data_IF_311436353567
#
_entry.id   IF_311436353567
#
_cell.length_a   1.000
_cell.length_b   1.000
_cell.length_c   1.000
_cell.angle_alpha   90.00
_cell.angle_beta   90.00
_cell.angle_gamma   90.00
#
_symmetry.space_group_name_H-M   'P 1'
#
loop_
_entity.id
_entity.type
_entity.pdbx_description
1 polymer ?
#
# COMPACT_ATOMS: atom_id res chain seq x y z
N UNK A 1 -1.18 14.11 16.65
CA UNK A 1 0.42 13.09 16.93
C UNK A 1 0.10 12.37 16.08
N UNK A 2 1.58 12.35 15.19
CA UNK A 2 1.35 11.40 13.91
C UNK A 2 2.22 10.12 14.19
N UNK A 3 1.10 9.14 14.01
CA UNK A 3 1.62 7.72 13.86
C UNK A 3 1.37 7.05 12.70
N UNK A 4 2.66 7.37 11.42
CA UNK A 4 2.94 7.07 10.36
C UNK A 4 4.09 5.86 10.31
N UNK A 5 4.06 4.87 10.19
CA UNK A 5 4.87 3.67 9.70
C UNK A 5 5.22 4.74 8.14
N UNK A 6 5.85 5.37 8.65
CA UNK A 6 6.79 6.00 7.07
C UNK A 6 8.28 5.49 6.77
N UNK A 7 9.25 5.06 6.13
CA UNK A 7 10.38 5.20 6.07
C UNK A 7 10.22 6.58 5.14
N UNK A 8 11.00 7.67 5.10
CA UNK A 8 11.38 8.71 4.58
C UNK A 8 10.15 9.36 3.76
N UNK A 9 8.91 9.48 4.95
CA UNK A 9 7.47 10.31 4.47
C UNK A 9 6.78 9.37 3.26
N UNK A 10 7.29 7.89 2.79
CA UNK A 10 6.20 7.10 2.12
C UNK A 10 5.88 6.00 2.58
N UNK A 11 4.81 5.64 2.55
CA UNK A 11 3.84 4.69 3.29
C UNK A 11 4.63 3.17 2.91
N UNK A 12 5.06 2.64 3.55
CA UNK A 12 5.79 1.38 3.83
C UNK A 12 4.96 0.15 2.99
N UNK A 13 3.95 0.09 3.29
CA UNK A 13 2.81 -0.96 2.83
C UNK A 13 3.14 -0.83 1.49
N UNK A 14 2.40 0.19 0.11
CA UNK A 14 2.55 0.25 -0.76
C UNK A 14 3.50 -0.30 -1.88
N UNK A 15 4.99 -0.36 -1.10
CA UNK A 15 6.10 -0.55 -1.51
C UNK A 15 6.33 -1.71 -1.60
N UNK A 16 6.13 -2.55 -0.36
CA UNK A 16 6.39 -4.02 -0.17
C UNK A 16 5.25 -4.66 -0.64
N UNK A 17 3.64 -4.40 -1.08
CA UNK A 17 3.03 -5.23 -2.36
C UNK A 17 3.13 -5.01 -3.51
N UNK A 18 4.30 -4.38 -4.02
CA UNK A 18 4.75 -4.76 -4.87
C UNK A 18 5.61 -6.37 -5.67
N UNK A 19 6.56 -6.48 -4.60
CA UNK A 19 7.22 -7.26 -4.26
C UNK A 19 6.13 -9.02 -4.35
N UNK A 20 5.32 -9.23 -3.54
CA UNK A 20 4.48 -10.53 -3.48
C UNK A 20 2.99 -10.53 -4.87
N UNK A 21 2.85 -9.06 -5.31
CA UNK A 21 2.16 -9.32 -6.87
C UNK A 21 3.00 -9.83 -8.14
N UNK A 22 4.01 -9.32 -7.70
CA UNK A 22 4.58 -9.35 -9.17
C UNK A 22 5.62 -11.07 -8.80
N UNK A 23 5.92 -11.89 -7.57
CA UNK A 23 5.80 -13.04 -7.87
C UNK A 23 4.99 -13.43 -7.90
N UNK A 24 3.77 -13.62 -7.21
CA UNK A 24 2.58 -14.26 -7.55
C UNK A 24 1.74 -14.24 -9.00
N UNK A 25 2.01 -13.08 -10.19
CA UNK A 25 1.50 -13.00 -11.55
C UNK A 25 2.39 -13.56 -12.37
N UNK A 26 4.04 -13.09 -11.52
CA UNK A 26 5.21 -14.39 -12.44
C UNK A 26 4.20 -15.95 -12.61
N UNK A 27 4.48 -16.37 -11.16
CA UNK A 27 3.82 -17.54 -10.85
C UNK A 27 2.60 -18.12 -11.83
N UNK A 28 1.53 -17.20 -12.10
CA UNK A 28 1.03 -17.37 -13.10
C UNK A 28 1.26 -17.39 -14.73
N UNK A 29 2.44 -16.94 -14.79
CA UNK A 29 2.83 -16.67 -16.09
C UNK A 29 3.81 -18.20 -16.42
N UNK A 30 4.39 -18.53 -15.58
CA UNK A 30 5.03 -19.46 -15.76
C UNK A 30 3.91 -20.92 -15.57
N UNK A 31 3.17 -20.62 -15.04
CA UNK A 31 2.13 -22.13 -15.26
C UNK A 31 1.07 -21.79 -16.24
N UNK A 32 0.96 -20.97 -16.95
CA UNK A 32 0.72 -20.71 -18.76
C UNK A 32 1.78 -21.71 -19.16
N UNK A 33 3.07 -20.70 -19.25
CA UNK A 33 4.07 -21.85 -19.55
C UNK A 33 3.95 -23.35 -19.93
N UNK A 34 4.14 -23.77 -18.64
CA UNK A 34 4.18 -24.96 -18.07
C UNK A 34 3.11 -26.10 -19.00
N UNK A 35 1.87 -25.35 -18.76
CA UNK A 35 0.69 -26.32 -20.04
C UNK A 35 1.57 -26.38 -21.39
N UNK A 36 2.05 -25.17 -22.42
CA UNK A 36 2.25 -25.61 -23.58
C UNK A 36 4.00 -26.21 -23.79
N UNK A 37 4.74 -25.96 -22.61
CA UNK A 37 6.03 -26.37 -23.02
C UNK A 37 7.02 -27.39 -22.02
N UNK A 38 5.81 -27.98 -21.53
CA UNK A 38 6.06 -28.78 -20.51
C UNK A 38 6.53 -28.39 -18.85
N UNK A 39 6.13 -29.35 -17.93
CA UNK A 39 6.18 -28.95 -16.65
C UNK A 39 7.50 -28.81 -15.83
N UNK A 40 8.42 -29.35 -16.29
CA UNK A 40 9.59 -29.66 -15.41
C UNK A 40 10.04 -28.73 -14.41
N UNK A 41 9.81 -27.37 -15.66
CA UNK A 41 10.75 -26.40 -15.11
C UNK A 41 9.85 -25.30 -14.24
N UNK A 42 8.71 -25.07 -15.49
CA UNK A 42 7.98 -24.23 -14.99
C UNK A 42 7.43 -24.04 -13.92
N UNK A 43 6.25 -25.61 -13.81
CA UNK A 43 5.69 -25.81 -12.73
C UNK A 43 7.19 -25.35 -11.05
N UNK A 44 7.74 -26.14 -11.17
CA UNK A 44 8.89 -25.90 -9.98
C UNK A 44 9.03 -24.15 -9.74
N UNK A 45 9.43 -23.52 -10.78
CA UNK A 45 9.63 -21.88 -10.59
C UNK A 45 8.55 -21.72 -10.11
N UNK A 46 7.03 -21.58 -10.72
CA UNK A 46 5.66 -21.15 -9.94
C UNK A 46 6.00 -21.41 -8.56
N UNK A 47 6.11 -23.11 -8.07
CA UNK A 47 6.02 -23.36 -7.05
C UNK A 47 7.01 -22.20 -6.06
N UNK A 48 8.21 -22.54 -6.56
CA UNK A 48 9.09 -21.31 -5.59
C UNK A 48 8.67 -19.77 -5.77
N UNK A 49 8.00 -19.17 -6.93
CA UNK A 49 7.36 -17.48 -7.08
C UNK A 49 6.55 -17.73 -5.64
N UNK A 50 5.69 -18.74 -5.74
CA UNK A 50 4.58 -18.51 -4.83
C UNK A 50 5.11 -18.65 -3.43
N UNK A 51 6.08 -19.37 -3.11
CA UNK A 51 6.65 -19.44 -2.04
C UNK A 51 7.53 -18.07 -1.77
N UNK A 52 7.85 -17.27 -2.29
CA UNK A 52 8.77 -16.03 -2.35
C UNK A 52 7.48 -14.97 -2.25
N UNK A 53 6.52 -15.03 -3.04
CA UNK A 53 5.25 -14.06 -2.83
C UNK A 53 4.47 -14.33 -1.35
N UNK A 54 4.43 -15.48 -0.82
CA UNK A 54 3.87 -15.47 0.58
C UNK A 54 4.79 -14.73 1.42
N UNK A 55 5.90 -15.12 1.27
CA UNK A 55 6.74 -14.74 2.56
C UNK A 55 6.57 -13.09 2.37
N UNK A 56 6.73 -12.06 0.92
CA UNK A 56 6.59 -10.73 0.72
C UNK A 56 5.08 -10.29 1.33
N UNK A 57 4.56 -11.51 0.87
CA UNK A 57 2.74 -11.00 1.60
C UNK A 57 2.50 -10.70 2.76
N UNK A 58 3.09 -11.29 3.43
CA UNK A 58 3.02 -11.95 5.43
C UNK A 58 3.82 -10.32 5.75
N UNK A 59 4.85 -10.06 5.20
CA UNK A 59 5.50 -8.90 5.67
C UNK A 59 4.56 -7.48 5.09
N UNK A 60 3.80 -7.50 3.96
CA UNK A 60 3.19 -6.80 3.81
C UNK A 60 1.82 -5.81 4.23
N UNK A 61 1.53 -7.86 4.52
CA UNK A 61 -0.03 -7.68 5.45
C UNK A 61 0.24 -6.99 6.86
N UNK A 62 1.53 -7.33 8.00
CA UNK A 62 2.08 -6.94 8.93
C UNK A 62 2.06 -5.20 8.80
N UNK A 63 2.74 -4.91 7.71
CA UNK A 63 2.85 -2.91 7.64
C UNK A 63 1.64 -2.89 7.42
N UNK A 64 0.91 -3.09 6.59
CA UNK A 64 -0.64 -2.69 6.36
C UNK A 64 -1.51 -2.65 7.52
N UNK A 65 -1.65 -3.90 8.10
CA UNK A 65 -2.32 -3.80 9.31
C UNK A 65 -1.87 -3.14 10.63
N UNK A 66 -0.21 -2.68 11.00
CA UNK A 66 0.02 -1.53 11.32
C UNK A 66 -0.74 -0.13 11.15
N UNK A 67 -0.52 -0.05 9.90
CA UNK A 67 -0.92 1.09 8.96
C UNK A 67 -2.50 1.64 9.29
N UNK A 68 -3.29 0.28 9.11
CA UNK A 68 -4.49 0.45 9.84
C UNK A 68 -5.13 0.95 11.05
N UNK A 69 -4.54 0.11 12.12
CA UNK A 69 -4.16 0.62 13.83
C UNK A 69 -3.85 2.11 13.97
N UNK A 70 -3.22 2.65 13.33
CA UNK A 70 -2.03 4.12 13.08
C UNK A 70 -2.84 5.16 12.67
N UNK A 71 -3.41 5.27 11.48
CA UNK A 71 -3.65 5.66 9.95
C UNK A 71 -5.30 6.36 11.11
N UNK A 72 -5.13 8.07 10.51
CA UNK A 72 -6.44 8.43 11.04
C UNK A 72 -7.26 8.21 9.93
N UNK A 73 -8.92 7.16 9.98
CA UNK A 73 -9.49 6.89 8.82
C UNK A 73 -11.09 7.74 9.27
N UNK A 74 -11.49 7.88 8.28
CA UNK A 74 -13.42 8.05 8.30
C UNK A 74 -13.68 6.66 8.59
N UNK A 75 -14.94 6.54 9.37
CA UNK A 75 -15.83 5.04 9.02
C UNK A 75 -15.87 4.44 8.14
N UNK A 76 -16.32 5.19 7.14
CA UNK A 76 -16.13 4.45 5.49
C UNK A 76 -14.97 4.08 4.69
N UNK A 77 -14.38 4.43 5.63
CA UNK A 77 -12.55 4.29 4.63
C UNK A 77 -11.96 3.18 5.61
N UNK A 78 -12.42 3.09 6.90
CA UNK A 78 -12.06 1.88 7.75
C UNK A 78 -12.96 0.47 7.71
N UNK A 79 -14.10 0.91 7.03
CA UNK A 79 -15.11 -0.68 5.87
C UNK A 79 -14.32 -0.67 5.14
N UNK A 80 -14.05 -0.33 3.98
CA UNK A 80 -13.61 -0.45 2.98
C UNK A 80 -12.50 -1.59 3.59
N UNK A 81 -10.93 -0.47 4.03
CA UNK A 81 -9.83 -0.64 4.54
C UNK A 81 -9.97 -2.26 5.14
N UNK A 82 -10.98 -2.67 6.03
CA UNK A 82 -11.06 -3.88 7.11
C UNK A 82 -11.43 -5.02 5.86
N UNK A 83 -12.47 -4.65 4.89
CA UNK A 83 -12.41 -5.62 3.54
C UNK A 83 -11.50 -6.11 2.92
N UNK A 84 -10.36 -5.26 2.52
CA UNK A 84 -9.30 -4.83 1.67
C UNK A 84 -8.84 -5.94 2.50
N UNK A 85 -8.12 -5.74 4.03
CA UNK A 85 -7.73 -6.94 4.74
C UNK A 85 -7.87 -8.64 4.95
N UNK A 86 -9.37 -8.59 4.88
CA UNK A 86 -10.14 -9.99 5.12
C UNK A 86 -9.73 -10.87 3.96
N UNK A 87 -9.67 -10.00 2.66
CA UNK A 87 -9.90 -10.30 1.62
C UNK A 87 -8.46 -11.14 1.00
N UNK A 88 -7.30 -9.99 1.38
CA UNK A 88 -5.65 -10.18 1.26
C UNK A 88 -5.19 -11.33 2.24
N UNK A 89 -5.62 -11.70 3.45
CA UNK A 89 -6.11 -13.01 4.26
C UNK A 89 -6.09 -14.28 3.98
N UNK A 90 -7.57 -14.23 2.72
CA UNK A 90 -7.98 -15.01 2.16
C UNK A 90 -6.88 -15.60 0.99
N UNK A 91 -6.33 -14.67 0.17
CA UNK A 91 -5.52 -14.47 -0.45
C UNK A 91 -4.16 -15.30 -0.73
N UNK A 92 -3.45 -14.74 0.95
CA UNK A 92 -2.34 -15.21 1.59
C UNK A 92 -2.57 -17.13 2.03
N UNK A 93 -3.92 -16.79 2.69
CA UNK A 93 -4.37 -18.99 2.83
C UNK A 93 -4.47 -19.42 1.54
N UNK A 94 -5.26 -19.00 -0.09
CA UNK A 94 -4.92 -19.82 -1.01
C UNK A 94 -3.91 -19.99 -1.55
N UNK A 95 -2.75 -18.96 -1.82
CA UNK A 95 -1.83 -19.33 -2.25
C UNK A 95 -1.12 -20.40 -1.13
N UNK A 96 -1.24 -20.14 0.00
CA UNK A 96 -0.74 -20.97 1.13
C UNK A 96 -1.27 -22.39 1.12
N UNK A 97 -2.10 -22.72 0.84
CA UNK A 97 -2.81 -24.00 0.01
C UNK A 97 -2.12 -24.48 -1.03
N UNK A 98 -2.16 -23.63 -2.43
CA UNK A 98 -1.23 -23.89 -3.77
C UNK A 98 -0.09 -24.10 -3.66
N UNK A 99 0.83 -23.64 -2.80
CA UNK A 99 2.05 -23.74 -1.95
C UNK A 99 2.06 -25.03 -1.46
N UNK A 100 1.55 -25.90 -0.48
CA UNK A 100 1.50 -26.81 0.25
C UNK A 100 1.07 -27.96 -0.93
N UNK A 101 0.02 -27.99 -1.80
CA UNK A 101 -0.14 -29.08 -2.64
C UNK A 101 1.01 -28.99 -3.40
N UNK A 102 1.88 -28.14 -4.28
CA UNK A 102 2.37 -28.00 -4.81
C UNK A 102 4.29 -28.60 -4.73
N UNK A 103 4.29 -28.54 -3.45
CA UNK A 103 5.61 -28.69 -2.92
C UNK A 103 5.41 -30.41 -2.60
N UNK A 104 4.40 -31.19 -2.83
CA UNK A 104 3.71 -32.42 -2.73
C UNK A 104 4.52 -33.59 -4.44
N UNK A 105 3.56 -32.35 -4.97
CA UNK A 105 3.73 -32.04 -6.66
C UNK A 105 3.34 -31.17 -7.67
N UNK A 106 4.51 -30.16 -7.85
CA UNK A 106 4.71 -29.14 -8.65
C UNK A 106 3.79 -29.35 -9.59
N UNK A 107 2.94 -29.89 -10.02
CA UNK A 107 2.29 -30.51 -11.37
C UNK A 107 0.55 -30.69 -11.16
N UNK A 108 0.56 -30.84 -9.58
CA UNK A 108 -1.09 -30.99 -9.14
C UNK A 108 -1.97 -29.92 -9.85
N UNK A 109 -3.35 -30.60 -10.39
CA UNK A 109 -3.94 -29.70 -11.16
C UNK A 109 -4.99 -28.73 -10.07
N UNK A 110 -4.66 -28.94 -8.94
CA UNK A 110 -5.43 -28.59 -7.04
C UNK A 110 -4.65 -27.12 -7.48
N UNK A 111 -3.22 -27.55 -7.05
CA UNK A 111 -2.07 -26.31 -7.50
C UNK A 111 -2.42 -25.10 -8.52
N UNK A 112 -2.71 -25.51 -9.80
CA UNK A 112 -3.24 -24.36 -10.93
C UNK A 112 -4.15 -23.86 -10.41
N UNK A 113 -5.73 -24.79 -10.25
CA UNK A 113 -6.78 -23.88 -9.24
C UNK A 113 -6.79 -23.08 -8.44
N UNK A 114 -5.94 -23.53 -7.53
CA UNK A 114 -5.53 -22.64 -6.19
C UNK A 114 -5.00 -21.55 -6.60
N UNK A 115 -4.14 -21.47 -7.74
CA UNK A 115 -3.07 -20.50 -7.93
C UNK A 115 -3.84 -19.47 -8.79
N UNK A 116 -5.13 -19.85 -10.02
CA UNK A 116 -5.77 -19.15 -10.65
C UNK A 116 -6.79 -18.79 -9.70
N UNK A 117 -7.21 -19.43 -8.51
CA UNK A 117 -8.18 -18.63 -7.52
C UNK A 117 -7.93 -17.24 -7.21
N UNK A 118 -6.60 -17.58 -6.58
CA UNK A 118 -5.89 -16.84 -5.86
C UNK A 118 -5.53 -15.38 -6.50
N UNK A 119 -4.86 -15.58 -7.39
CA UNK A 119 -4.97 -14.43 -9.03
C UNK A 119 -6.02 -13.53 -9.06
N UNK A 120 -7.10 -14.40 -9.32
CA UNK A 120 -8.33 -13.60 -8.81
C UNK A 120 -8.82 -12.65 -7.89
N UNK A 121 -8.63 -13.40 -6.74
CA UNK A 121 -8.82 -12.57 -5.99
C UNK A 121 -8.28 -11.56 -5.22
N UNK A 122 -6.61 -11.85 -5.99
CA UNK A 122 -5.44 -10.54 -5.73
C UNK A 122 -6.01 -9.18 -6.40
N UNK A 123 -6.64 -9.74 -7.98
CA UNK A 123 -7.09 -8.68 -9.07
C UNK A 123 -8.11 -7.82 -8.07
N UNK A 124 -9.66 -8.58 -7.52
CA UNK A 124 -10.56 -7.89 -7.23
C UNK A 124 -9.89 -7.06 -5.50
N UNK A 125 -9.24 -7.47 -5.19
CA UNK A 125 -8.43 -6.65 -3.45
C UNK A 125 -7.77 -5.73 -4.10
N UNK A 126 -7.22 -5.64 -5.44
CA UNK A 126 -5.99 -4.27 -5.86
C UNK A 126 -7.10 -3.28 -6.28
N UNK A 127 -7.95 -3.68 -6.63
CA UNK A 127 -9.23 -2.66 -7.06
C UNK A 127 -9.94 -1.76 -5.87
N UNK A 128 -10.02 -2.70 -4.85
CA UNK A 128 -10.59 -2.28 -3.03
C UNK A 128 -9.21 -0.96 -2.84
N UNK A 129 -8.14 -1.71 -3.05
CA UNK A 129 -6.84 -0.73 -2.34
C UNK A 129 -6.49 -0.10 -3.18
N UNK A 130 -6.89 0.21 -4.63
CA UNK A 130 -6.87 1.46 -5.24
C UNK A 130 -8.09 2.41 -4.64
N UNK A 131 -9.04 2.25 -4.53
CA UNK A 131 -10.43 2.88 -4.00
C UNK A 131 -10.00 3.66 -2.84
N UNK A 132 -8.98 3.17 -1.78
CA UNK A 132 -8.65 3.74 -0.59
C UNK A 132 -7.60 4.46 -0.56
N UNK A 133 -6.96 3.99 -1.38
CA UNK A 133 -5.80 4.81 -1.63
C UNK A 133 -6.27 6.06 -2.09
N UNK A 134 -7.10 6.46 -3.10
CA UNK A 134 -7.42 7.55 -4.12
C UNK A 134 -8.43 8.65 -3.00
N UNK A 135 -9.43 7.95 -2.08
CA UNK A 135 -10.13 8.56 -0.86
C UNK A 135 -9.74 9.36 0.03
N UNK A 136 -8.26 8.97 0.26
CA UNK A 136 -7.31 9.66 0.96
C UNK A 136 -6.92 10.72 0.49
N UNK A 137 -6.15 10.45 -0.73
CA UNK A 137 -5.34 11.56 -1.05
C UNK A 137 -6.54 12.94 -1.03
N UNK A 138 -7.96 12.60 -2.23
CA UNK A 138 -9.12 13.03 -2.19
C UNK A 138 -9.63 14.41 -1.33
N UNK A 139 -9.72 13.49 0.09
CA UNK A 139 -10.13 13.99 1.57
C UNK A 139 -9.14 14.70 1.94
N UNK A 140 -7.40 14.83 1.88
CA UNK A 140 -6.80 15.37 2.58
C UNK A 140 -6.71 16.50 1.56
N UNK A 141 -6.73 16.73 0.17
CA UNK A 141 -6.97 17.88 -0.75
C UNK A 141 -8.28 18.89 -0.22
N UNK A 142 -9.22 18.48 0.43
CA UNK A 142 -10.29 18.79 0.54
C UNK A 142 -9.92 19.71 1.65
N UNK A 143 -9.33 18.82 3.08
CA UNK A 143 -9.48 19.41 4.44
C UNK A 143 -8.26 20.36 4.17
N UNK A 144 -7.12 20.53 3.45
CA UNK A 144 -6.00 21.47 3.32
C UNK A 144 -6.52 22.95 2.40
N UNK A 145 -7.54 22.46 1.83
CA UNK A 145 -7.84 24.05 0.99
C UNK A 145 -9.25 24.42 1.59
N UNK A 146 -10.04 23.97 2.78
CA UNK A 146 -10.75 24.09 3.68
C UNK A 146 -9.67 24.97 4.81
N UNK A 147 -8.77 24.44 5.32
CA UNK A 147 -7.81 25.16 5.86
C UNK A 147 -7.63 26.44 5.39
N UNK A 148 -7.11 26.49 4.40
CA UNK A 148 -6.44 27.51 3.34
C UNK A 148 -7.46 28.67 3.04
N UNK A 149 -8.52 28.26 3.20
CA UNK A 149 -9.59 29.29 2.46
C UNK A 149 -10.55 29.79 3.87
N UNK A 150 -9.90 29.02 5.25
CA UNK A 150 -10.60 29.37 6.63
C UNK A 150 -9.47 30.05 7.62
N UNK A 151 -8.24 30.17 6.73
CA UNK A 151 -7.06 31.04 7.31
C UNK A 151 -7.52 32.59 7.32
N UNK A 152 -7.37 33.12 8.25
CA UNK A 152 -7.55 34.53 9.00
C UNK A 152 -6.41 35.39 7.82
N UNK A 153 -7.35 35.72 6.80
CA UNK A 153 -6.02 36.77 6.19
C UNK A 153 -5.51 37.86 6.72
N UNK A 154 -4.00 37.55 7.24
CA UNK A 154 -3.26 38.37 7.92
C UNK A 154 -2.96 39.15 6.58
N UNK A 155 -3.71 40.60 7.21
CA UNK A 155 -3.62 41.95 6.35
C UNK A 155 -1.86 42.13 6.23
N UNK A 156 -1.39 42.41 5.37
CA UNK A 156 -0.28 42.82 5.48
C UNK A 156 -0.40 44.07 5.78
N UNK A 157 0.37 44.62 6.97
CA UNK A 157 0.59 45.63 8.19
C UNK A 157 1.39 46.15 7.27
N UNK A 158 1.70 47.30 6.22
CA UNK A 158 2.74 47.77 6.37
C UNK A 158 3.48 48.95 7.38
N UNK A 159 5.25 47.87 6.97
CA UNK A 159 5.81 49.18 7.91
C UNK A 159 6.24 50.31 7.71
N UNK A 160 5.58 51.21 8.55
CA UNK A 160 5.56 52.29 8.79
C UNK A 160 6.58 52.87 8.93
N UNK A 161 8.13 53.13 8.63
CA UNK A 161 9.30 53.35 9.02
C UNK A 161 9.21 55.26 9.73
N UNK A 162 9.18 54.77 11.33
CA UNK A 162 9.37 56.22 12.11
C UNK A 162 10.65 55.62 12.98
N UNK A 163 11.39 56.98 12.27
CA UNK A 163 12.33 57.79 13.38
C UNK A 163 13.55 57.49 14.19
N UNK A 164 14.78 57.69 13.67
CA UNK A 164 16.02 57.54 14.11
C UNK A 164 16.14 59.34 14.90
N UNK A 165 16.11 59.19 16.21
CA UNK A 165 16.07 60.55 16.68
C UNK A 165 17.97 60.15 17.39
N UNK A 166 18.84 61.15 16.99
CA UNK A 166 19.68 61.13 17.61
C UNK A 166 20.34 62.63 18.13
N UNK A 167 20.55 62.68 19.58
CA UNK A 167 20.74 63.26 20.69
C UNK A 167 21.44 64.81 20.46
N UNK A 168 21.44 65.71 21.04
CA UNK A 168 22.01 67.09 21.46
C UNK A 168 23.31 67.19 21.44
N UNK A 169 24.20 68.14 20.92
CA UNK A 169 25.58 68.65 21.10
C UNK A 169 25.39 69.70 21.39
N UNK A 170 25.96 70.50 22.66
CA UNK A 170 25.61 71.58 22.74
C UNK A 170 26.98 71.63 23.32
N UNK A 171 27.75 73.15 23.05
CA UNK A 171 29.04 73.65 23.38
C UNK A 171 29.65 75.25 22.62
N UNK A 172 29.64 76.18 22.67
CA UNK A 172 30.70 77.45 22.58
C UNK A 172 30.89 77.54 20.79
#
# INVERSE_FOLDING_TARGET
MQGKATIAGHPIHPMLVTFPIGCFVAAVVCDIISIWAGPVFWAAMSTWLILFGLIGAIAAAISGFVDYLTAPMTESAKGTAAWHMTINVGVIVIFGLACAVRFLDHTSVAGYGLTAIGIMMLAISGTLGGSVAHRHLVGSSESDMRVARDAPERTATPRSTSEVSTPSGRIR
#
